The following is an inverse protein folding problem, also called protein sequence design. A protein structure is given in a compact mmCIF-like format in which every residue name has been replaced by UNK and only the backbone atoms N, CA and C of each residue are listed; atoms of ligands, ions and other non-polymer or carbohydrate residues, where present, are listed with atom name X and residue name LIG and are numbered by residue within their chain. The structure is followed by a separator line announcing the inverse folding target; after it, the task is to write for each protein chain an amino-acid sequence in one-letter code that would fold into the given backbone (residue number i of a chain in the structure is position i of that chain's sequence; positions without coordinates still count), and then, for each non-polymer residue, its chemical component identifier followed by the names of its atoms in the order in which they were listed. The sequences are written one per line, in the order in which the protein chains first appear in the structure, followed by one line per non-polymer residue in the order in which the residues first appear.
data_IF_097504112527
#
_entry.id   IF_097504112527
#
_cell.length_a   1.000
_cell.length_b   1.000
_cell.length_c   1.000
_cell.angle_alpha   90.00
_cell.angle_beta   90.00
_cell.angle_gamma   90.00
#
_symmetry.space_group_name_H-M   'P 1'
#
loop_
_entity.id
_entity.type
_entity.pdbx_description
1 polymer ?
#
# COMPACT_ATOMS: atom_id res chain seq x y z
N UNK A 1 -7.79 18.74 17.70
CA UNK A 1 -7.11 17.83 17.80
C UNK A 1 -7.48 16.66 19.37
N UNK A 2 -7.94 15.80 18.83
CA UNK A 2 -8.33 14.79 20.69
C UNK A 2 -7.37 14.10 20.70
N UNK A 3 -6.74 14.41 22.33
CA UNK A 3 -5.39 14.06 22.73
C UNK A 3 -6.07 13.13 24.13
N UNK A 4 -5.73 11.81 24.37
CA UNK A 4 -5.76 11.12 25.47
C UNK A 4 -4.45 10.21 25.56
N UNK A 5 -3.38 11.22 26.57
CA UNK A 5 -2.01 10.43 26.93
C UNK A 5 -1.83 9.22 27.46
N UNK A 6 -1.87 8.07 26.30
CA UNK A 6 -1.03 6.51 26.23
C UNK A 6 -2.52 6.00 25.75
N UNK A 7 -3.26 6.72 25.02
CA UNK A 7 -4.61 6.40 24.24
C UNK A 7 -4.62 6.49 22.71
N UNK A 8 -4.56 7.75 22.75
CA UNK A 8 -4.90 8.39 21.26
C UNK A 8 -4.45 9.60 21.12
N UNK A 9 -4.04 10.04 19.66
CA UNK A 9 -4.25 11.36 19.17
C UNK A 9 -4.69 11.86 17.73
N UNK A 10 -5.78 11.90 17.56
CA UNK A 10 -6.75 12.24 16.29
C UNK A 10 -6.92 14.03 15.98
N UNK A 11 -7.95 14.03 14.85
CA UNK A 11 -8.31 15.24 14.16
C UNK A 11 -9.34 15.78 14.91
N UNK A 12 -10.57 14.65 15.29
CA UNK A 12 -12.06 14.89 15.65
C UNK A 12 -12.17 14.02 16.33
N UNK A 13 -12.69 13.49 17.63
CA UNK A 13 -13.39 12.54 17.96
C UNK A 13 -14.72 12.41 17.73
N UNK A 14 -15.30 13.77 17.56
CA UNK A 14 -17.20 13.85 16.97
C UNK A 14 -17.06 13.70 15.51
N UNK A 15 -16.18 12.81 14.92
CA UNK A 15 -16.71 12.06 13.39
C UNK A 15 -16.34 10.42 13.67
N UNK A 16 -16.52 10.09 14.57
CA UNK A 16 -16.33 8.61 15.27
C UNK A 16 -17.90 7.91 14.47
N UNK A 17 -18.72 8.84 14.32
CA UNK A 17 -19.77 8.22 14.47
C UNK A 17 -20.04 7.36 12.54
N UNK A 18 -19.74 8.81 11.72
CA UNK A 18 -19.17 8.97 10.21
C UNK A 18 -18.16 7.33 9.37
N UNK A 19 -16.85 7.63 10.41
CA UNK A 19 -15.86 6.42 10.58
C UNK A 19 -16.66 5.23 11.04
N UNK A 20 -17.75 4.76 11.99
CA UNK A 20 -17.91 3.54 12.24
C UNK A 20 -18.83 2.95 10.65
N UNK A 21 -19.32 3.98 10.50
CA UNK A 21 -20.71 3.68 9.45
C UNK A 21 -19.47 2.77 7.83
N UNK A 22 -18.50 3.55 7.56
CA UNK A 22 -17.65 3.37 6.40
C UNK A 22 -17.14 1.60 7.52
N UNK A 23 -16.51 1.74 8.60
CA UNK A 23 -15.67 0.26 8.48
C UNK A 23 -16.68 -0.70 8.55
N UNK A 24 -18.25 -0.44 8.70
CA UNK A 24 -19.52 -1.29 8.28
C UNK A 24 -19.42 -1.74 7.76
N UNK A 25 -19.52 -0.40 6.31
CA UNK A 25 -19.02 -1.11 5.01
C UNK A 25 -18.11 -1.84 4.85
N UNK A 26 -16.95 -1.32 4.79
CA UNK A 26 -15.69 -2.31 4.65
C UNK A 26 -16.12 -3.88 5.65
N UNK A 27 -16.38 -3.91 6.45
CA UNK A 27 -16.54 -5.35 6.67
C UNK A 27 -17.33 -6.08 5.79
N UNK A 28 -18.68 -5.45 5.45
CA UNK A 28 -18.96 -6.39 4.26
C UNK A 28 -18.93 -6.57 3.17
N UNK A 29 -17.49 -6.33 2.51
CA UNK A 29 -16.98 -6.37 2.06
C UNK A 29 -15.19 -7.24 1.96
N UNK A 30 -15.07 -7.10 2.98
CA UNK A 30 -14.00 -8.11 3.39
C UNK A 30 -14.20 -9.68 4.05
N UNK A 31 -14.76 -10.51 3.86
CA UNK A 31 -15.70 -12.13 3.98
C UNK A 31 -14.27 -12.46 4.61
N UNK A 32 -13.10 -13.02 3.88
CA UNK A 32 -11.70 -13.37 4.38
C UNK A 32 -12.04 -13.00 5.39
N UNK A 33 -11.32 -11.93 5.56
CA UNK A 33 -11.23 -11.11 7.60
C UNK A 33 -11.89 -11.08 8.24
N UNK A 34 -13.08 -11.47 7.88
CA UNK A 34 -14.42 -11.50 8.82
C UNK A 34 -14.22 -12.73 9.18
N UNK A 35 -14.33 -13.76 8.59
CA UNK A 35 -14.40 -15.63 8.40
C UNK A 35 -13.24 -15.79 9.47
N UNK A 36 -11.81 -14.90 9.23
CA UNK A 36 -10.95 -15.33 9.91
C UNK A 36 -11.14 -14.84 11.72
N UNK A 37 -11.91 -13.68 11.58
CA UNK A 37 -12.67 -12.85 12.90
C UNK A 37 -13.44 -13.88 13.74
N UNK A 38 -14.06 -14.25 13.25
CA UNK A 38 -15.03 -15.48 13.76
C UNK A 38 -14.50 -16.52 13.68
N UNK A 39 -13.67 -17.24 12.99
CA UNK A 39 -12.58 -18.86 13.64
C UNK A 39 -12.17 -18.57 14.81
N UNK A 40 -10.95 -17.31 15.04
CA UNK A 40 -10.25 -17.39 16.20
C UNK A 40 -10.76 -16.10 17.35
N UNK A 41 -11.60 -15.60 17.23
CA UNK A 41 -12.03 -15.15 18.18
C UNK A 41 -12.22 -15.35 19.83
N UNK A 42 -12.74 -16.62 19.78
CA UNK A 42 -13.18 -17.49 20.55
C UNK A 42 -11.58 -18.15 21.38
N UNK A 43 -10.58 -18.48 20.21
CA UNK A 43 -9.29 -18.61 20.96
C UNK A 43 -8.27 -17.96 21.25
N UNK A 44 -8.76 -16.76 20.42
CA UNK A 44 -7.54 -15.57 21.13
C UNK A 44 -5.94 -15.81 20.69
N UNK A 45 -5.28 -16.18 19.74
CA UNK A 45 -4.74 -16.80 19.51
C UNK A 45 -3.65 -15.90 20.10
N UNK A 46 -3.95 -13.94 19.89
CA UNK A 46 -3.08 -13.20 20.14
C UNK A 46 -3.23 -12.50 21.60
N UNK A 47 -3.64 -13.45 22.44
CA UNK A 47 -3.91 -12.83 23.70
C UNK A 47 -2.59 -12.77 24.95
N UNK A 48 -2.08 -11.21 25.25
CA UNK A 48 -0.86 -11.48 25.63
C UNK A 48 0.17 -10.99 24.66
N UNK A 49 0.29 -10.95 23.17
CA UNK A 49 0.91 -9.72 22.28
C UNK A 49 0.06 -8.66 21.93
N UNK A 50 1.50 -7.47 22.11
CA UNK A 50 1.46 -6.25 21.43
C UNK A 50 1.67 -6.24 20.17
N UNK A 51 0.57 -5.59 19.09
CA UNK A 51 0.81 -5.50 17.95
C UNK A 51 1.35 -3.97 17.68
N UNK A 52 2.22 -3.65 16.91
CA UNK A 52 2.76 -2.05 16.67
C UNK A 52 2.52 -2.09 14.99
N UNK A 53 1.40 -1.26 14.67
CA UNK A 53 1.24 -1.09 13.09
C UNK A 53 1.96 0.72 12.82
N UNK A 54 2.09 0.14 11.72
CA UNK A 54 2.52 1.53 10.98
C UNK A 54 2.22 1.41 9.20
N UNK A 55 0.81 1.25 9.18
CA UNK A 55 -0.34 1.47 7.58
C UNK A 55 -1.53 2.30 8.08
N UNK A 56 -1.63 2.75 6.84
CA UNK A 56 -2.44 3.87 6.19
C UNK A 56 -3.56 3.61 6.89
N UNK A 57 -4.49 4.47 7.59
CA UNK A 57 -5.56 4.42 8.47
C UNK A 57 -6.76 4.75 7.55
N UNK A 58 -7.06 3.55 7.17
CA UNK A 58 -8.40 3.53 6.33
C UNK A 58 -9.39 2.47 6.67
N UNK A 59 -10.82 2.88 5.92
CA UNK A 59 -11.64 1.75 6.58
C UNK A 59 -11.17 0.17 6.47
N UNK A 60 -10.47 -0.05 5.32
CA UNK A 60 -9.81 -1.58 5.64
C UNK A 60 -9.01 -1.62 6.34
N UNK A 61 -8.24 -1.15 6.87
CA UNK A 61 -7.17 -1.03 7.81
C UNK A 61 -8.15 -1.21 9.51
N UNK A 62 -8.92 -0.47 9.45
CA UNK A 62 -9.96 -0.33 10.67
C UNK A 62 -10.09 -1.94 11.22
N UNK A 63 -11.25 -2.57 9.59
CA UNK A 63 -11.23 -4.11 9.70
C UNK A 63 -10.13 -5.05 10.51
N UNK A 64 -9.11 -5.10 9.72
CA UNK A 64 -7.75 -5.59 10.32
C UNK A 64 -7.71 -5.20 11.70
N UNK A 65 -6.86 -4.33 12.51
CA UNK A 65 -6.94 -3.71 13.46
C UNK A 65 -8.12 -4.44 14.46
N UNK A 66 -9.78 -4.22 14.09
CA UNK A 66 -10.78 -4.76 14.95
C UNK A 66 -10.37 -6.29 14.83
N UNK A 67 -10.08 -6.99 14.04
CA UNK A 67 -10.22 -8.03 13.87
C UNK A 67 -8.59 -8.87 14.43
N UNK A 68 -7.35 -8.52 14.57
CA UNK A 68 -6.93 -8.49 15.55
C UNK A 68 -7.04 -8.42 16.84
N UNK A 69 -7.36 -6.99 17.32
CA UNK A 69 -7.86 -7.17 18.78
C UNK A 69 -9.23 -8.16 19.56
N UNK A 70 -10.42 -8.00 18.32
CA UNK A 70 -10.84 -9.36 18.60
C UNK A 70 -10.31 -10.81 18.71
N UNK A 71 -9.54 -11.19 18.12
CA UNK A 71 -8.30 -12.38 18.37
C UNK A 71 -7.26 -12.58 19.42
N UNK A 72 -7.87 -11.39 20.35
CA UNK A 72 -6.86 -11.10 21.22
C UNK A 72 -5.50 -10.03 21.55
N UNK A 73 -5.11 -9.46 19.93
CA UNK A 73 -3.93 -8.93 20.03
C UNK A 73 -3.91 -7.62 20.76
N UNK A 74 -3.31 -6.51 21.69
CA UNK A 74 -3.07 -5.69 22.28
C UNK A 74 -2.56 -4.48 21.02
N UNK A 75 -3.46 -3.62 20.38
CA UNK A 75 -2.64 -2.62 18.78
C UNK A 75 -2.68 -1.38 19.04
N UNK A 76 -1.13 -1.00 19.11
CA UNK A 76 -0.87 0.25 18.59
C UNK A 76 -0.45 1.15 17.45
N UNK A 77 -1.40 1.70 16.67
CA UNK A 77 -1.59 2.54 15.22
C UNK A 77 -1.25 3.98 15.05
N UNK A 78 -0.04 3.81 13.91
CA UNK A 78 0.10 4.79 13.29
C UNK A 78 -0.24 4.79 11.95
N UNK A 79 -0.69 6.17 11.45
CA UNK A 79 -0.21 5.91 9.68
C UNK A 79 0.93 6.25 9.25
N UNK A 80 1.25 5.78 7.96
CA UNK A 80 1.82 5.34 7.61
C UNK A 80 2.74 6.27 6.29
N UNK A 81 1.43 7.59 6.06
CA UNK A 81 1.72 8.75 4.96
C UNK A 81 0.79 10.02 5.89
N UNK A 82 1.68 10.99 5.43
CA UNK A 82 1.38 12.48 6.24
C UNK A 82 -0.14 12.67 5.82
N UNK A 83 -0.66 12.18 4.41
CA UNK A 83 -2.13 12.43 3.54
C UNK A 83 -2.85 11.16 3.76
N UNK A 84 -2.64 10.27 4.38
CA UNK A 84 -3.67 8.84 3.30
C UNK A 84 -4.15 8.50 4.82
N UNK A 85 -4.31 9.20 5.82
CA UNK A 85 -5.21 8.93 7.08
C UNK A 85 -6.34 9.33 6.81
N UNK A 86 -7.80 8.60 7.05
CA UNK A 86 -8.93 9.20 6.96
C UNK A 86 -9.24 9.30 8.59
N UNK A 87 -9.93 10.73 8.76
CA UNK A 87 -9.75 10.81 10.50
C UNK A 87 -10.53 10.72 10.56
N UNK A 88 -12.44 10.25 9.75
CA UNK A 88 -13.07 9.82 10.82
C UNK A 88 -13.26 8.43 11.25
N UNK A 89 -12.41 7.13 10.45
CA UNK A 89 -11.90 6.03 10.88
C UNK A 89 -10.77 6.20 11.79
N UNK A 90 -9.85 6.95 12.28
CA UNK A 90 -8.71 7.31 13.19
C UNK A 90 -9.85 7.55 14.43
N UNK A 91 -10.91 8.39 14.22
CA UNK A 91 -11.65 8.33 15.40
C UNK A 91 -12.56 7.59 15.96
N UNK A 92 -12.93 6.71 14.90
CA UNK A 92 -13.85 5.40 14.94
C UNK A 92 -12.74 4.55 15.69
N UNK A 93 -11.78 4.72 15.94
CA UNK A 93 -10.87 3.29 16.33
C UNK A 93 -10.33 3.72 17.54
N UNK A 94 -9.94 5.09 17.53
CA UNK A 94 -10.21 5.66 19.02
C UNK A 94 -10.85 5.61 20.35
N UNK A 95 -12.30 5.94 19.76
CA UNK A 95 -13.04 5.96 20.34
C UNK A 95 -13.76 4.41 20.62
N UNK A 96 -13.15 3.50 19.59
CA UNK A 96 -13.31 2.22 19.80
C UNK A 96 -12.30 1.70 21.21
N UNK A 97 -11.49 2.34 21.08
CA UNK A 97 -10.31 1.84 22.63
C UNK A 97 -9.21 1.54 21.67
N UNK A 98 -8.79 1.19 20.54
CA UNK A 98 -7.53 1.36 19.84
C UNK A 98 -6.75 2.64 20.45
N UNK A 99 -5.22 1.99 20.96
CA UNK A 99 -4.01 2.84 20.93
C UNK A 99 -3.78 3.63 19.53
N UNK A 100 -4.41 4.68 18.99
CA UNK A 100 -3.73 5.48 17.61
C UNK A 100 -3.65 7.00 17.95
N UNK A 101 -2.39 6.59 16.99
CA UNK A 101 -1.90 8.20 16.81
C UNK A 101 -1.98 8.49 15.29
N UNK A 102 -2.65 9.12 14.92
CA UNK A 102 -3.11 9.64 13.15
C UNK A 102 -3.97 10.37 12.90
N UNK A 103 -3.18 11.70 12.11
CA UNK A 103 -4.63 12.05 11.31
C UNK A 103 -4.27 13.05 10.14
N UNK A 104 -4.65 13.26 9.24
CA UNK A 104 -4.27 13.74 7.73
C UNK A 104 -3.69 15.18 7.96
N UNK A 105 -2.53 15.07 6.86
CA UNK A 105 -2.10 16.52 7.39
C UNK A 105 -0.82 16.57 7.72
N UNK A 106 0.04 15.47 8.68
CA UNK A 106 1.41 15.57 9.39
C UNK A 106 2.53 16.03 8.70
N UNK A 107 2.77 16.60 9.74
CA UNK A 107 4.51 17.33 9.09
C UNK A 107 5.35 16.06 9.24
N UNK A 108 6.74 16.25 8.91
CA UNK A 108 7.55 15.15 9.43
C UNK A 108 7.61 14.82 10.91
N UNK A 109 8.05 15.70 11.76
CA UNK A 109 8.05 15.54 12.81
C UNK A 109 6.82 14.86 13.91
N UNK A 110 5.40 15.43 13.64
CA UNK A 110 3.91 14.90 13.72
C UNK A 110 4.92 13.42 12.82
N UNK A 111 4.66 12.98 11.95
CA UNK A 111 5.15 11.52 11.46
C UNK A 111 5.61 10.63 12.37
N UNK A 112 6.69 10.96 12.39
CA UNK A 112 8.02 10.21 13.51
C UNK A 112 7.26 9.92 14.91
N UNK A 113 6.74 11.29 15.08
CA UNK A 113 6.23 11.26 17.21
C UNK A 113 5.20 10.58 17.03
N UNK A 114 4.22 10.09 16.03
CA UNK A 114 3.39 9.01 15.74
C UNK A 114 3.64 7.94 15.85
N UNK A 115 4.50 7.23 14.99
CA UNK A 115 5.56 5.71 14.82
C UNK A 115 5.93 6.14 16.35
N UNK A 116 6.79 6.83 17.51
CA UNK A 116 7.22 6.35 18.13
C UNK A 116 6.13 6.38 19.46
N UNK A 117 5.08 6.64 19.36
CA UNK A 117 3.92 6.57 20.61
C UNK A 117 3.45 5.10 20.08
N UNK A 118 3.40 4.58 18.64
CA UNK A 118 3.23 2.83 19.14
C UNK A 118 4.09 2.11 19.90
N UNK A 119 5.02 2.53 20.15
CA UNK A 119 6.26 2.01 20.33
C UNK A 119 7.05 2.00 22.08
N UNK A 120 6.03 3.48 22.59
CA UNK A 120 6.04 3.57 23.79
C UNK A 120 6.08 2.32 24.94
N UNK A 121 5.79 0.82 24.61
CA UNK A 121 5.69 -0.04 25.27
C UNK A 121 6.29 -0.94 24.08
N UNK A 122 6.88 -1.69 24.14
CA UNK A 122 7.64 -2.09 23.14
C UNK A 122 6.69 -3.38 22.53
N UNK A 123 6.80 -3.70 21.31
CA UNK A 123 5.87 -4.80 20.69
C UNK A 123 6.51 -6.02 20.75
N UNK A 124 5.28 -6.93 20.39
CA UNK A 124 5.59 -8.25 20.28
C UNK A 124 5.94 -8.69 18.38
N UNK A 125 4.74 -7.89 18.14
CA UNK A 125 4.90 -7.96 16.83
C UNK A 125 4.90 -6.54 16.21
N UNK A 126 5.57 -6.36 14.88
CA UNK A 126 5.20 -5.13 13.99
C UNK A 126 4.66 -5.41 12.84
N UNK A 127 3.55 -4.60 12.36
CA UNK A 127 3.00 -4.13 11.06
C UNK A 127 3.21 -3.27 10.37
N UNK A 128 3.93 -3.05 9.37
CA UNK A 128 4.80 -1.89 8.72
C UNK A 128 4.10 -1.82 7.18
N UNK A 129 4.15 -0.39 6.91
CA UNK A 129 3.99 -0.89 5.17
C UNK A 129 4.85 0.72 4.73
N UNK A 130 5.70 0.41 4.32
CA UNK A 130 7.28 1.40 4.05
C UNK A 130 8.31 1.17 4.92
N UNK A 131 8.25 0.14 5.92
CA UNK A 131 9.45 -0.13 6.45
C UNK A 131 9.59 1.22 7.57
N UNK A 132 8.98 2.11 7.82
CA UNK A 132 9.54 3.09 8.57
C UNK A 132 9.44 2.86 10.29
N UNK A 133 8.33 2.18 10.26
CA UNK A 133 8.13 1.91 11.89
C UNK A 133 9.59 0.52 12.04
N UNK A 134 9.76 -0.36 11.15
CA UNK A 134 10.83 -1.55 11.82
C UNK A 134 12.16 -0.66 11.40
N UNK A 135 12.15 -0.04 10.30
CA UNK A 135 13.67 1.12 10.42
C UNK A 135 13.81 1.78 12.03
N UNK A 136 13.22 2.36 12.36
CA UNK A 136 12.61 3.53 13.60
C UNK A 136 13.12 2.25 14.89
N UNK A 137 12.28 0.85 14.56
CA UNK A 137 12.99 0.12 15.54
C UNK A 137 14.06 0.03 15.92
N UNK A 138 14.87 -0.91 14.67
CA UNK A 138 16.46 -0.55 14.39
C UNK A 138 16.95 0.46 14.66
N UNK A 139 17.05 1.54 14.56
CA UNK A 139 17.94 2.54 14.38
C UNK A 139 18.19 3.32 15.84
N UNK A 140 16.63 3.53 16.18
CA UNK A 140 16.70 4.47 17.37
C UNK A 140 16.31 3.92 19.00
N UNK A 141 15.66 2.42 18.67
CA UNK A 141 15.41 1.60 19.65
C UNK A 141 15.70 0.32 19.68
N UNK A 142 17.29 0.15 19.09
CA UNK A 142 17.34 -1.71 18.53
C UNK A 142 17.33 -2.31 20.00
N UNK A 143 17.40 -1.72 21.20
CA UNK A 143 17.12 -2.81 22.41
C UNK A 143 15.56 -2.68 22.73
N UNK A 144 14.70 -2.45 22.24
CA UNK A 144 13.25 -3.21 21.91
C UNK A 144 13.25 -4.68 20.59
N UNK A 145 14.18 -4.85 20.34
CA UNK A 145 14.45 -6.09 19.00
C UNK A 145 14.16 -7.23 19.42
N UNK A 146 14.98 -7.73 20.76
CA UNK A 146 15.14 -8.36 21.56
C UNK A 146 13.47 -8.65 22.32
N UNK A 147 12.65 -8.03 22.10
CA UNK A 147 11.46 -8.73 22.86
C UNK A 147 10.41 -9.06 21.34
N UNK A 148 10.99 -8.57 20.19
CA UNK A 148 10.09 -8.53 19.11
C UNK A 148 10.28 -9.96 18.19
N UNK A 149 9.14 -10.91 17.95
CA UNK A 149 8.98 -11.94 17.73
C UNK A 149 9.09 -11.99 16.39
N UNK A 150 8.63 -10.89 15.94
CA UNK A 150 8.70 -10.86 14.38
C UNK A 150 7.77 -9.52 13.80
N UNK A 151 8.05 -9.73 12.21
CA UNK A 151 6.77 -8.42 11.71
C UNK A 151 6.23 -8.92 10.30
N UNK A 152 5.79 -8.36 9.66
CA UNK A 152 5.06 -8.10 8.61
C UNK A 152 5.26 -6.79 7.69
N UNK A 153 5.46 -6.90 5.87
CA UNK A 153 5.26 -5.80 5.64
C UNK A 153 4.66 -5.42 4.25
N UNK A 154 3.67 -4.63 4.13
CA UNK A 154 2.97 -4.51 3.28
C UNK A 154 3.23 -3.97 1.76
N UNK A 155 4.24 -3.08 1.05
CA UNK A 155 4.92 -2.59 0.53
C UNK A 155 6.10 -3.06 -0.18
N UNK A 156 5.81 -3.30 -1.41
CA UNK A 156 7.49 -3.27 -2.06
C UNK A 156 8.81 -2.06 -1.79
N UNK A 157 8.58 -1.43 -1.51
CA UNK A 157 9.24 -0.25 -1.27
C UNK A 157 10.00 -0.54 -0.18
N UNK A 158 9.13 -1.29 1.08
CA UNK A 158 9.60 -1.30 2.29
C UNK A 158 10.24 -2.63 2.23
N UNK A 159 9.25 -3.53 1.62
CA UNK A 159 10.77 -5.30 1.31
C UNK A 159 11.69 -4.92 0.64
N UNK A 160 11.88 -3.89 -0.24
CA UNK A 160 13.07 -3.62 -0.62
C UNK A 160 14.20 -2.99 0.34
N UNK A 161 13.88 -1.84 1.24
CA UNK A 161 14.62 -1.77 2.04
C UNK A 161 14.74 -2.71 3.36
N UNK A 162 13.92 -3.83 3.52
CA UNK A 162 14.27 -4.83 4.45
C UNK A 162 15.38 -5.87 3.72
N UNK A 163 14.96 -5.89 2.93
CA UNK A 163 15.86 -7.12 2.53
C UNK A 163 17.42 -6.35 1.74
N UNK A 164 17.28 -5.44 1.91
CA UNK A 164 18.76 -4.42 2.24
C UNK A 164 19.69 -4.35 3.48
N UNK A 165 18.55 -4.36 4.56
CA UNK A 165 19.05 -4.22 5.82
C UNK A 165 19.21 -6.27 6.13
N UNK A 166 18.57 -6.96 5.63
CA UNK A 166 18.98 -8.47 5.76
C UNK A 166 20.09 -8.78 5.54
N UNK A 167 20.12 -8.14 3.83
CA UNK A 167 21.63 -8.41 3.02
C UNK A 167 23.00 -8.27 3.50
N UNK A 168 23.17 -6.32 4.52
CA UNK A 168 23.60 -6.25 5.44
C UNK A 168 23.89 -6.44 6.51
N UNK A 169 22.91 -7.58 7.17
CA UNK A 169 23.06 -8.46 8.54
C UNK A 169 22.86 -7.22 10.05
N UNK A 170 22.09 -6.63 9.27
CA UNK A 170 21.02 -5.79 10.24
C UNK A 170 20.02 -5.66 10.32
N UNK A 171 19.13 -6.62 10.08
CA UNK A 171 18.18 -7.45 10.14
C UNK A 171 17.84 -7.80 12.04
N UNK A 172 16.88 -7.60 12.77
CA UNK A 172 17.40 -7.93 14.27
C UNK A 172 16.33 -8.78 14.77
N UNK A 173 15.04 -9.24 13.56
CA UNK A 173 14.21 -10.31 13.67
C UNK A 173 13.63 -10.60 12.61
N UNK A 174 12.28 -11.72 12.35
CA UNK A 174 12.11 -11.92 11.34
C UNK A 174 11.02 -11.57 10.48
N UNK A 175 11.21 -11.13 9.40
CA UNK A 175 9.94 -10.36 8.44
C UNK A 175 9.16 -11.34 7.63
N UNK A 176 8.11 -10.65 7.22
CA UNK A 176 6.86 -11.58 5.89
C UNK A 176 7.10 -10.26 5.13
N UNK A 177 7.22 -10.84 3.99
CA UNK A 177 7.06 -10.02 2.79
C UNK A 177 5.83 -10.18 2.23
N UNK A 178 4.13 -9.56 3.20
CA UNK A 178 3.30 -10.15 2.62
C UNK A 178 2.93 -9.41 1.29
N UNK A 179 3.82 -8.26 1.06
CA UNK A 179 3.55 -7.57 -0.37
C UNK A 179 3.81 -9.10 -1.81
N UNK A 180 4.89 -9.79 -1.33
CA UNK A 180 4.79 -10.93 -2.07
C UNK A 180 4.55 -12.39 -2.58
N UNK A 181 3.15 -12.06 -1.27
CA UNK A 181 2.29 -13.17 -1.62
C UNK A 181 1.48 -12.75 -2.64
N UNK A 182 1.05 -14.12 -3.75
CA UNK A 182 0.12 -13.90 -5.13
C UNK A 182 -1.19 -12.84 -4.84
N UNK A 183 -1.81 -13.58 -3.76
CA UNK A 183 -3.15 -13.04 -3.06
C UNK A 183 -3.37 -11.05 -3.37
N UNK A 184 -1.72 -11.41 -2.65
CA UNK A 184 -1.47 -9.64 -2.36
C UNK A 184 -1.09 -8.96 -3.65
N UNK A 185 0.05 -9.17 -4.27
CA UNK A 185 0.70 -8.37 -5.43
C UNK A 185 -0.42 -8.49 -6.96
N UNK A 186 -1.04 -9.17 -7.13
CA UNK A 186 -1.64 -9.71 -8.52
C UNK A 186 -3.31 -9.32 -8.61
N UNK A 187 -3.69 -8.70 -6.74
CA UNK A 187 -4.83 -8.03 -6.44
C UNK A 187 -4.83 -6.64 -6.56
N UNK A 188 -4.03 -6.93 -5.12
CA UNK A 188 -3.93 -5.52 -4.59
C UNK A 188 -2.86 -4.35 -5.25
N UNK A 189 -1.87 -4.73 -5.65
CA UNK A 189 -1.07 -3.84 -6.03
C UNK A 189 -1.10 -3.82 -8.18
N UNK A 190 -2.47 -4.78 -8.55
CA UNK A 190 -2.63 -4.17 -9.73
C UNK A 190 -4.20 -3.62 -10.08
N UNK A 191 -5.47 -4.47 -9.45
CA UNK A 191 -6.37 -4.02 -9.75
C UNK A 191 -6.77 -2.43 -8.47
N UNK A 192 -6.60 -3.12 -7.28
CA UNK A 192 -6.51 -2.04 -5.84
C UNK A 192 -5.79 -0.65 -6.95
N UNK A 193 -4.31 -0.82 -6.99
CA UNK A 193 -4.40 0.56 -7.31
C UNK A 193 -4.28 1.37 -9.32
N UNK A 194 -4.75 0.31 -9.87
CA UNK A 194 -5.04 0.13 -10.66
C UNK A 194 -6.09 1.08 -11.35
N UNK A 195 -7.41 1.07 -10.19
CA UNK A 195 -8.77 1.31 -9.86
C UNK A 195 -8.64 2.54 -9.13
N UNK A 196 -8.09 2.64 -7.82
CA UNK A 196 -7.95 3.55 -7.08
C UNK A 196 -6.78 5.11 -7.17
N UNK A 197 -5.99 4.88 -8.48
CA UNK A 197 -5.49 5.81 -9.17
C UNK A 197 -6.22 6.81 -10.04
N UNK A 198 -6.83 5.70 -11.08
CA UNK A 198 -8.04 6.37 -11.85
C UNK A 198 -9.12 7.15 -11.21
N UNK A 199 -9.70 6.93 -10.30
CA UNK A 199 -10.64 7.25 -8.94
C UNK A 199 -9.70 8.75 -8.66
N UNK A 200 -8.43 8.80 -7.85
CA UNK A 200 -7.83 10.01 -7.42
C UNK A 200 -7.34 10.66 -8.44
N UNK A 201 -7.36 10.61 -9.54
CA UNK A 201 -7.10 11.50 -10.68
C UNK A 201 -8.36 12.16 -11.17
N UNK A 202 -9.50 11.42 -11.07
CA UNK A 202 -11.10 11.76 -11.31
C UNK A 202 -11.18 12.88 -10.30
N UNK A 203 -11.69 12.22 -9.00
CA UNK A 203 -12.01 13.19 -8.03
C UNK A 203 -10.74 14.82 -8.06
N UNK A 204 -9.76 14.52 -8.24
CA UNK A 204 -8.64 15.96 -8.04
C UNK A 204 -9.16 17.15 -9.34
N UNK A 205 -9.36 16.14 -10.24
CA UNK A 205 -9.88 16.74 -12.09
C UNK A 205 -11.01 17.00 -12.44
N UNK A 206 -11.54 16.07 -12.19
CA UNK A 206 -12.96 15.84 -12.59
C UNK A 206 -12.38 15.95 -14.60
N UNK A 207 -11.60 15.56 -15.20
CA UNK A 207 -11.38 15.30 -16.47
C UNK A 207 -11.71 14.02 -17.18
N UNK A 208 -11.72 14.44 -18.66
CA UNK A 208 -12.34 13.19 -19.45
C UNK A 208 -11.15 12.60 -19.54
N UNK A 209 -10.86 11.14 -19.69
CA UNK A 209 -9.58 10.55 -19.95
C UNK A 209 -9.96 10.19 -21.02
N UNK A 210 -10.76 9.48 -22.10
CA UNK A 210 -11.03 9.14 -23.28
C UNK A 210 -10.40 9.94 -24.25
N UNK A 211 -9.68 9.17 -25.03
CA UNK A 211 -8.75 10.62 -26.07
C UNK A 211 -7.56 11.15 -25.83
N UNK A 212 -7.58 10.54 -24.18
CA UNK A 212 -6.11 11.53 -23.55
C UNK A 212 -4.65 10.40 -23.60
N UNK A 213 -3.29 10.74 -24.21
CA UNK A 213 -2.56 10.32 -23.77
C UNK A 213 -2.22 10.39 -22.92
N UNK A 214 -2.00 9.08 -22.33
CA UNK A 214 -1.52 8.77 -20.91
C UNK A 214 -0.94 8.03 -20.53
N UNK A 215 0.41 8.64 -20.12
CA UNK A 215 1.76 8.00 -19.77
C UNK A 215 1.55 7.53 -18.58
N UNK A 216 2.25 6.02 -18.42
CA UNK A 216 2.33 5.92 -17.24
C UNK A 216 4.08 4.91 -16.81
N UNK A 217 4.62 6.18 -16.05
CA UNK A 217 6.06 5.20 -15.96
C UNK A 217 6.04 4.36 -15.33
N UNK A 218 6.80 3.38 -15.55
CA UNK A 218 7.05 1.87 -14.76
C UNK A 218 5.74 0.69 -15.37
N UNK A 219 6.22 -0.47 -15.64
CA UNK A 219 4.72 -1.34 -15.64
C UNK A 219 5.45 -2.78 -15.04
N UNK A 220 5.67 -2.37 -13.74
CA UNK A 220 5.33 -3.26 -12.70
C UNK A 220 4.01 -3.41 -12.37
N UNK A 221 3.18 -4.18 -11.25
CA UNK A 221 2.17 -4.73 -10.98
C UNK A 221 1.40 -3.47 -10.67
N UNK A 222 1.77 -2.29 -10.24
CA UNK A 222 1.02 -0.70 -10.37
C UNK A 222 0.84 -0.23 -11.42
N UNK A 223 1.90 0.08 -12.15
CA UNK A 223 2.02 0.42 -14.11
C UNK A 223 0.98 -0.36 -14.60
N UNK A 224 1.15 -1.73 -14.43
CA UNK A 224 0.26 -2.47 -15.39
C UNK A 224 -1.20 -2.44 -15.36
N UNK A 225 -1.71 -2.39 -13.92
CA UNK A 225 -2.90 -2.02 -13.44
C UNK A 225 -3.37 -0.56 -13.59
N UNK A 226 -2.76 0.21 -13.53
CA UNK A 226 -2.77 1.59 -14.05
C UNK A 226 -3.34 1.34 -15.33
N UNK A 227 -2.26 1.49 -16.47
CA UNK A 227 -2.13 1.38 -17.87
C UNK A 227 -4.03 0.53 -18.76
N UNK A 228 -3.82 -0.86 -17.66
CA UNK A 228 -4.52 -1.67 -17.97
C UNK A 228 -6.27 -0.82 -17.73
N UNK A 229 -6.43 -0.44 -16.39
CA UNK A 229 -7.30 1.21 -16.46
C UNK A 229 -7.82 2.24 -17.22
N UNK A 230 -6.53 2.94 -17.90
CA UNK A 230 -6.42 4.53 -18.52
C UNK A 230 -6.58 3.92 -20.01
N UNK A 231 -6.61 2.18 -20.50
CA UNK A 231 -6.63 1.92 -21.61
C UNK A 231 -8.28 1.47 -21.72
N UNK A 232 -9.03 0.72 -20.64
CA UNK A 232 -10.55 0.55 -20.71
C UNK A 232 -11.24 1.79 -20.60
N UNK A 233 -10.79 3.04 -20.05
CA UNK A 233 -11.66 4.47 -20.07
C UNK A 233 -11.07 5.04 -21.40
N UNK A 234 -10.62 4.54 -22.27
CA UNK A 234 -10.37 5.21 -23.75
C UNK A 234 -9.01 6.11 -24.31
N UNK A 235 -8.19 6.21 -22.87
CA UNK A 235 -7.06 6.55 -23.54
C UNK A 235 -5.84 5.61 -24.22
N UNK A 236 -5.82 6.83 -25.00
CA UNK A 236 -4.20 6.23 -25.68
C UNK A 236 -2.86 6.06 -24.74
N UNK A 237 -2.61 4.50 -24.28
CA UNK A 237 -1.82 4.62 -23.45
C UNK A 237 0.00 4.60 -23.82
N UNK A 238 0.65 5.25 -22.60
CA UNK A 238 2.11 5.37 -23.29
C UNK A 238 2.89 4.85 -22.00
N UNK A 239 3.56 3.76 -22.14
CA UNK A 239 4.60 2.82 -21.10
C UNK A 239 5.73 3.52 -21.17
N UNK A 240 6.43 3.87 -20.72
CA UNK A 240 7.86 4.43 -20.13
C UNK A 240 8.48 3.39 -19.39
N UNK A 241 9.73 2.79 -19.28
CA UNK A 241 10.18 1.58 -19.25
C UNK A 241 11.53 1.58 -19.12
N UNK A 242 12.59 0.52 -18.08
CA UNK A 242 13.62 0.69 -17.88
C UNK A 242 14.36 -0.60 -18.36
N UNK A 243 13.79 -1.78 -17.97
CA UNK A 243 14.02 -3.12 -18.02
C UNK A 243 13.23 -3.59 -19.30
N UNK A 244 14.13 -4.06 -20.22
CA UNK A 244 14.00 -4.35 -21.93
C UNK A 244 12.71 -5.60 -21.94
N UNK A 245 12.76 -6.72 -21.31
CA UNK A 245 11.42 -7.23 -20.93
C UNK A 245 10.35 -7.15 -20.54
N UNK A 246 10.37 -5.84 -19.40
CA UNK A 246 8.95 -5.38 -19.13
C UNK A 246 8.63 -4.20 -20.18
N UNK A 247 9.34 -3.85 -20.96
CA UNK A 247 8.92 -2.91 -22.07
C UNK A 247 8.35 -3.58 -23.24
N UNK A 248 8.81 -4.73 -23.28
CA UNK A 248 8.34 -5.76 -24.66
C UNK A 248 7.20 -6.23 -23.84
N UNK A 249 6.86 -6.81 -22.57
CA UNK A 249 6.13 -7.20 -22.53
C UNK A 249 4.46 -5.79 -22.80
N UNK A 250 4.66 -4.93 -21.87
CA UNK A 250 4.05 -3.77 -22.48
C UNK A 250 3.18 -3.59 -23.50
N UNK A 251 4.59 -3.31 -24.82
CA UNK A 251 4.24 -3.68 -26.39
C UNK A 251 3.41 -4.53 -26.78
N UNK A 252 3.22 -5.94 -25.95
CA UNK A 252 2.42 -6.80 -26.56
C UNK A 252 1.12 -7.13 -25.73
N UNK A 253 1.13 -6.33 -24.72
CA UNK A 253 -0.37 -6.21 -23.94
C UNK A 253 -0.88 -4.61 -24.92
N UNK A 254 -0.32 -3.86 -25.88
CA UNK A 254 -0.65 -3.03 -26.58
C UNK A 254 -0.84 -1.68 -26.50
N UNK A 255 0.68 -1.23 -25.37
CA UNK A 255 0.76 0.10 -25.04
C UNK A 255 2.14 0.51 -26.14
N UNK A 256 1.85 1.81 -26.16
CA UNK A 256 2.88 2.34 -27.04
C UNK A 256 3.97 1.93 -26.04
N UNK A 257 5.49 2.68 -26.17
CA UNK A 257 6.37 2.22 -25.54
C UNK A 257 7.30 3.39 -26.16
N UNK A 258 8.41 4.34 -25.38
CA UNK A 258 8.91 5.27 -25.99
C UNK A 258 9.90 5.65 -24.75
N UNK A 259 10.49 7.00 -24.94
CA UNK A 259 11.27 7.33 -23.74
C UNK A 259 10.80 8.33 -22.42
N UNK A 260 11.01 8.57 -21.30
CA UNK A 260 10.16 9.82 -21.09
C UNK A 260 10.46 10.68 -21.67
N UNK A 261 11.64 11.16 -22.24
CA UNK A 261 11.68 12.24 -23.23
C UNK A 261 10.85 12.59 -24.08
N UNK A 262 10.76 11.41 -24.68
CA UNK A 262 9.69 11.60 -25.98
C UNK A 262 8.28 11.45 -25.34
N UNK A 263 7.72 10.78 -24.37
CA UNK A 263 5.96 10.96 -23.59
C UNK A 263 6.06 11.79 -23.23
N UNK A 264 6.98 13.09 -22.86
CA UNK A 264 6.75 14.45 -22.10
C UNK A 264 6.34 15.26 -22.90
N UNK A 265 6.74 15.06 -24.15
CA UNK A 265 5.98 15.99 -25.41
C UNK A 265 4.91 15.51 -25.93
N UNK A 266 4.20 14.57 -25.60
CA UNK A 266 2.73 13.61 -25.96
C UNK A 266 1.90 13.70 -25.10
N UNK A 267 2.19 13.46 -23.95
CA UNK A 267 1.15 13.09 -22.73
C UNK A 267 0.57 13.75 -22.19
N UNK A 268 -0.99 13.93 -22.00
CA UNK A 268 -1.67 14.86 -21.37
C UNK A 268 -1.92 14.62 -19.81
N UNK A 269 -1.59 13.26 -19.28
CA UNK A 269 -1.80 12.50 -17.90
C UNK A 269 -0.77 11.97 -17.81
N UNK A 270 0.25 11.65 -16.65
CA UNK A 270 1.25 11.23 -16.36
C UNK A 270 0.87 10.41 -15.26
N UNK A 271 1.51 9.63 -14.95
CA UNK A 271 1.38 8.54 -13.20
C UNK A 271 2.62 7.41 -13.59
N UNK A 272 3.28 8.14 -12.41
CA UNK A 272 4.82 7.44 -12.39
C UNK A 272 4.25 6.33 -11.38
N UNK A 273 4.88 5.25 -11.10
CA UNK A 273 4.37 3.65 -10.40
C UNK A 273 5.83 2.59 -10.66
N UNK A 274 6.96 3.53 -9.77
CA UNK A 274 8.25 2.71 -10.05
C UNK A 274 9.28 2.55 -9.31
N UNK A 275 8.58 3.56 -7.88
CA UNK A 275 9.47 3.29 -6.58
C UNK A 275 10.33 4.19 -6.94
N UNK A 276 10.92 4.52 -7.92
CA UNK A 276 12.38 4.79 -7.97
C UNK A 276 12.45 7.12 -7.80
N UNK A 277 13.66 7.24 -7.30
CA UNK A 277 13.91 8.39 -7.40
C UNK A 277 13.59 9.60 -8.81
N UNK A 278 13.29 10.61 -9.32
CA UNK A 278 13.47 11.38 -10.26
C UNK A 278 13.13 10.74 -11.43
N UNK A 279 11.79 10.21 -11.42
CA UNK A 279 11.31 9.56 -12.83
C UNK A 279 11.06 10.77 -13.86
N UNK A 280 10.15 11.96 -12.90
CA UNK A 280 9.61 13.30 -14.29
C UNK A 280 10.73 13.97 -13.32
N UNK A 281 11.41 14.91 -14.25
CA UNK A 281 12.47 16.28 -13.81
C UNK A 281 12.05 17.28 -14.27
N UNK A 282 12.99 18.53 -14.46
CA UNK A 282 12.76 19.61 -14.65
C UNK A 282 13.13 19.51 -16.69
N UNK A 283 13.44 18.75 -16.93
CA UNK A 283 13.92 18.42 -18.26
C UNK A 283 12.39 17.94 -18.94
N UNK A 284 11.55 17.40 -17.97
CA UNK A 284 10.40 16.78 -18.64
C UNK A 284 9.23 17.60 -18.60
N UNK A 285 9.22 18.44 -17.69
CA UNK A 285 8.33 19.43 -17.04
C UNK A 285 8.30 20.54 -18.36
N UNK A 286 9.69 20.98 -18.77
CA UNK A 286 9.60 22.17 -19.40
C UNK A 286 9.39 21.20 -20.99
N UNK A 287 9.10 20.00 -21.34
CA UNK A 287 8.53 19.49 -22.63
C UNK A 287 7.20 19.77 -22.85
N UNK A 288 5.96 19.41 -21.18
CA UNK A 288 4.87 19.07 -21.35
C UNK A 288 4.30 19.79 -21.90
N UNK A 289 2.71 19.91 -22.40
CA UNK A 289 1.97 20.75 -22.77
C UNK A 289 1.61 21.88 -21.73
N UNK A 290 0.69 22.89 -22.19
CA UNK A 290 -0.18 23.05 -21.21
C UNK A 290 -0.90 22.65 -20.63
N UNK A 291 -1.44 22.73 -19.49
CA UNK A 291 -2.57 22.20 -19.28
C UNK A 291 -2.13 20.35 -18.61
N UNK A 292 -0.99 19.82 -19.06
CA UNK A 292 -0.26 18.46 -18.65
C UNK A 292 -0.64 18.00 -16.95
N UNK A 293 -1.55 16.89 -16.56
CA UNK A 293 -1.58 16.48 -15.58
C UNK A 293 -0.32 15.65 -14.78
N UNK A 294 -0.03 15.56 -13.71
CA UNK A 294 1.21 14.75 -12.94
C UNK A 294 0.21 14.46 -11.78
N UNK A 295 0.67 12.72 -11.81
CA UNK A 295 0.18 12.53 -10.29
C UNK A 295 1.52 10.99 -9.97
N UNK A 296 1.04 11.09 -8.84
CA UNK A 296 2.91 9.85 -8.32
C UNK A 296 1.39 8.24 -7.66
N UNK A 297 1.96 7.36 -8.30
CA UNK A 297 1.03 6.43 -7.29
C UNK A 297 2.20 5.68 -6.73
N UNK A 298 3.82 5.63 -6.56
CA UNK A 298 4.49 5.02 -6.14
C UNK A 298 4.32 5.66 -4.45
N UNK A 299 5.03 4.78 -3.88
CA UNK A 299 4.59 4.80 -1.99
C UNK A 299 4.80 6.01 -1.50
N UNK A 300 6.47 6.83 -1.93
CA UNK A 300 6.93 7.94 -1.66
C UNK A 300 6.95 9.07 -2.79
N UNK A 301 6.90 10.08 -2.35
CA UNK A 301 6.87 11.46 -3.05
C UNK A 301 8.19 11.99 -3.66
N UNK A 302 9.27 11.09 -4.01
CA UNK A 302 9.84 11.20 -4.45
C UNK A 302 10.62 10.68 -6.31
N UNK A 303 9.37 10.04 -6.54
CA UNK A 303 9.40 10.40 -8.17
C UNK A 303 9.29 11.30 -9.09
N UNK A 304 8.61 11.91 -8.43
CA UNK A 304 8.30 13.86 -9.27
C UNK A 304 9.76 14.73 -8.43
N UNK A 305 10.50 15.26 -9.33
CA UNK A 305 11.01 16.19 -8.61
C UNK A 305 10.41 17.76 -8.33
N UNK A 306 9.43 17.80 -7.74
CA UNK A 306 8.91 19.27 -7.49
C UNK A 306 9.85 20.27 -7.17
N UNK A 307 10.61 19.92 -6.49
CA UNK A 307 12.02 21.04 -6.07
C UNK A 307 12.00 21.80 -7.77
N UNK A 308 12.88 20.82 -8.74
CA UNK A 308 12.95 21.49 -10.35
C UNK A 308 11.76 22.04 -10.87
N UNK A 309 10.48 21.43 -10.49
CA UNK A 309 9.53 21.96 -11.23
C UNK A 309 9.23 23.41 -10.29
N UNK A 310 9.25 23.78 -9.54
CA UNK A 310 9.20 24.83 -8.26
C UNK A 310 10.15 25.89 -9.21
N UNK A 311 11.93 25.82 -9.35
CA UNK A 311 12.29 26.40 -9.77
C UNK A 311 12.35 26.54 -11.36
N UNK A 312 11.39 25.84 -11.99
CA UNK A 312 11.00 26.42 -13.45
C UNK A 312 9.82 27.01 -13.40
N UNK A 313 9.38 27.43 -12.39
CA UNK A 313 8.12 27.68 -12.19
C UNK A 313 7.81 29.17 -11.56
N UNK A 314 7.10 30.11 -12.21
CA UNK A 314 6.64 31.88 -12.18
C UNK A 314 5.90 32.07 -10.92
N UNK A 315 4.70 30.81 -10.32
CA UNK A 315 3.77 30.79 -9.62
C UNK A 315 3.15 29.82 -9.24
N UNK A 316 2.93 29.27 -8.13
CA UNK A 316 2.48 27.93 -7.51
C UNK A 316 1.15 28.10 -6.77
N UNK A 317 -0.19 27.77 -7.00
CA UNK A 317 -0.74 27.78 -6.31
C UNK A 317 -2.36 26.84 -5.93
N UNK A 318 -2.93 26.50 -5.31
CA UNK A 318 -3.78 25.59 -5.33
C UNK A 318 -4.80 26.06 -6.41
N UNK A 319 -5.84 25.19 -6.92
CA UNK A 319 -6.93 24.82 -7.99
C UNK A 319 -7.94 24.50 -7.45
N UNK A 320 -8.09 23.01 -6.80
CA UNK A 320 -8.88 22.47 -6.56
C UNK A 320 -8.21 21.91 -5.26
N UNK A 321 -8.54 20.98 -4.48
CA UNK A 321 -8.32 20.00 -3.17
C UNK A 321 -7.76 19.34 -4.19
N UNK A 322 -6.98 19.07 -3.69
CA UNK A 322 -5.78 17.91 -3.84
C UNK A 322 -5.31 18.45 -5.55
N UNK A 323 -5.12 19.77 -6.05
CA UNK A 323 -4.61 20.39 -7.36
C UNK A 323 -3.59 21.23 -7.28
N UNK A 324 -2.75 21.02 -7.50
CA UNK A 324 -1.69 22.06 -7.14
C UNK A 324 -1.32 23.07 -8.91
N UNK A 325 -1.64 23.85 -9.16
CA UNK A 325 -1.42 24.31 -10.83
C UNK A 325 0.40 24.95 -10.04
N UNK A 326 1.61 24.50 -11.01
CA UNK A 326 2.27 25.33 -11.63
C UNK A 326 2.45 25.86 -12.62
N UNK A 327 3.07 27.35 -12.65
CA UNK A 327 3.32 28.32 -14.03
C UNK A 327 4.57 28.31 -14.25
N UNK A 328 4.69 27.78 -15.88
CA UNK A 328 6.14 27.70 -16.40
C UNK A 328 6.10 29.38 -16.50
N UNK A 329 7.86 29.30 -16.55
CA UNK A 329 8.04 31.05 -17.33
C UNK A 329 7.41 31.30 -18.69
N UNK A 330 7.18 30.40 -19.38
CA UNK A 330 6.67 30.46 -20.84
C UNK A 330 4.85 30.78 -20.86
N UNK A 331 4.81 30.79 -19.64
CA UNK A 331 2.99 30.57 -19.02
C UNK A 331 2.45 29.25 -19.43
N UNK A 332 3.10 27.96 -19.83
CA UNK A 332 2.41 26.85 -19.78
C UNK A 332 1.51 26.64 -18.15
N UNK A 333 0.87 25.49 -18.00
CA UNK A 333 0.85 25.41 -16.88
C UNK A 333 1.03 23.75 -16.33
N UNK A 334 1.60 23.50 -15.59
CA UNK A 334 1.58 21.45 -15.11
C UNK A 334 0.34 21.60 -13.84
N UNK A 335 -0.33 20.63 -13.70
CA UNK A 335 -0.85 20.47 -12.53
C UNK A 335 -0.32 19.16 -11.54
N UNK A 336 0.47 19.17 -10.34
CA UNK A 336 0.50 18.18 -9.93
C UNK A 336 -0.52 17.61 -8.48
N UNK A 337 -1.10 16.13 -8.66
CA UNK A 337 -2.10 15.95 -8.03
C UNK A 337 -1.47 15.56 -6.54
N UNK A 338 -2.30 15.80 -5.20
CA UNK A 338 -1.64 15.05 -3.97
C UNK A 338 -0.42 15.54 -3.56
N UNK A 339 0.10 16.74 -3.81
CA UNK A 339 1.54 17.31 -3.90
C UNK A 339 2.51 16.42 -4.17
N UNK A 340 2.31 15.41 -5.13
CA UNK A 340 3.30 14.17 -5.95
C UNK A 340 3.14 13.34 -4.81
N UNK A 341 2.23 12.88 -3.70
CA UNK A 341 2.39 11.42 -3.23
C UNK A 341 1.29 10.64 -3.80
N UNK A 342 0.59 9.95 -2.84
CA UNK A 342 0.29 8.61 -3.65
C UNK A 342 -1.21 9.21 -3.72
N UNK A 343 -1.60 9.80 -5.12
CA UNK A 343 -2.71 9.88 -5.39
C UNK A 343 -4.28 9.21 -5.54
N UNK A 344 -4.17 7.94 -4.70
CA UNK A 344 -4.97 6.84 -4.90
C UNK A 344 -5.44 7.25 -3.17
N UNK A 345 -4.54 7.78 -2.16
CA UNK A 345 -5.16 8.14 -0.63
C UNK A 345 -5.12 9.45 -0.58
N UNK A 346 -4.55 10.20 -0.93
CA UNK A 346 -4.27 11.73 -1.09
C UNK A 346 -5.80 12.22 -1.76
N UNK A 347 -6.39 11.80 -2.76
CA UNK A 347 -7.23 12.15 -3.54
C UNK A 347 -8.38 11.03 -3.66
N UNK A 348 -8.35 10.08 -2.88
CA UNK A 348 -9.55 8.80 -3.17
C UNK A 348 -9.44 8.74 -1.89
N UNK A 349 -9.96 7.37 -2.00
CA UNK A 349 -10.44 6.92 -0.55
C UNK A 349 -9.25 5.24 -0.79
N UNK A 350 -8.52 5.21 -1.21
CA UNK A 350 -7.29 3.92 -1.66
C UNK A 350 -7.85 2.87 -2.62
N UNK A 351 -7.42 1.60 -1.54
CA UNK A 351 -8.12 0.51 -2.54
C UNK A 351 -9.61 -0.19 -2.49
N UNK A 352 -10.15 -1.09 -3.18
CA UNK A 352 -11.21 -1.06 -3.09
C UNK A 352 -10.89 -2.55 -1.51
N UNK A 353 -12.23 -2.41 -1.20
CA UNK A 353 -11.84 -3.45 0.29
C UNK A 353 -11.75 -4.98 0.04
N UNK A 354 -12.75 -5.09 -1.28
CA UNK A 354 -12.48 -6.49 -1.78
C UNK A 354 -11.30 -7.15 -2.48
N UNK A 355 -9.98 -6.15 -2.37
CA UNK A 355 -8.73 -6.40 -2.73
C UNK A 355 -7.95 -6.58 -1.55
N UNK A 356 -7.75 -5.51 -0.50
CA UNK A 356 -7.37 -5.49 0.76
C UNK A 356 -7.97 -6.88 1.29
N UNK A 357 -9.36 -7.29 1.70
CA UNK A 357 -9.41 -8.35 1.91
C UNK A 357 -8.54 -9.57 2.06
N UNK A 358 -7.92 -9.96 1.02
CA UNK A 358 -7.09 -10.67 0.81
C UNK A 358 -5.61 -10.14 1.34
N UNK A 359 -4.86 -8.66 0.79
CA UNK A 359 -4.07 -8.92 1.52
C UNK A 359 -3.79 -8.69 3.10
N UNK A 360 -5.20 -8.15 3.77
CA UNK A 360 -4.81 -8.43 5.26
C UNK A 360 -5.19 -9.51 5.97
N UNK A 361 -5.88 -10.62 5.39
CA UNK A 361 -5.59 -12.07 5.81
C UNK A 361 -4.50 -12.09 5.49
N UNK A 362 -3.71 -12.11 4.74
CA UNK A 362 -2.10 -12.62 4.46
C UNK A 362 -1.81 -11.96 5.52
N UNK A 363 -1.52 -10.49 6.23
CA UNK A 363 -0.94 -10.31 7.61
C UNK A 363 -1.44 -11.04 8.51
N UNK A 364 -2.57 -10.85 9.06
CA UNK A 364 -3.40 -11.41 9.85
C UNK A 364 -2.73 -13.17 9.78
N UNK A 365 -2.40 -13.75 9.01
CA UNK A 365 -2.05 -15.32 9.12
C UNK A 365 -0.46 -14.99 9.06
N UNK A 366 0.14 -14.03 8.51
CA UNK A 366 1.68 -13.87 8.77
C UNK A 366 2.17 -13.89 10.08
N UNK A 367 1.35 -12.62 10.93
CA UNK A 367 1.36 -12.60 12.59
C UNK A 367 1.04 -14.13 12.78
N UNK A 368 -0.06 -14.79 12.75
CA UNK A 368 -0.42 -16.12 13.68
C UNK A 368 0.48 -16.95 13.78
N UNK A 369 1.25 -17.14 12.23
CA UNK A 369 2.32 -17.94 12.29
C UNK A 369 3.64 -17.88 12.94
N UNK A 370 3.74 -16.26 12.95
CA UNK A 370 4.65 -16.23 14.13
C UNK A 370 4.79 -16.46 15.54
N UNK A 371 3.16 -16.23 15.83
CA UNK A 371 2.60 -16.90 17.27
C UNK A 371 3.08 -18.05 17.61
N UNK A 372 2.62 -18.77 16.33
CA UNK A 372 2.49 -20.36 16.68
C UNK A 372 4.08 -20.34 16.82
N UNK A 373 5.10 -20.20 16.42
CA UNK A 373 6.44 -20.57 16.04
C UNK A 373 6.33 -20.45 17.15
N UNK A 374 6.50 -18.77 17.84
CA UNK A 374 6.88 -18.93 19.35
C UNK A 374 6.44 -19.54 20.03
N UNK A 375 5.60 -19.78 20.34
CA UNK A 375 4.82 -20.63 21.25
C UNK A 375 5.22 -22.03 21.52
N UNK A 376 5.99 -22.92 20.26
CA UNK A 376 6.11 -24.05 20.02
C UNK A 376 8.11 -24.01 20.07
N UNK A 377 8.57 -22.95 20.07
CA UNK A 377 9.85 -22.78 20.36
C UNK A 377 10.80 -23.00 18.45
N UNK A 378 9.90 -22.88 17.31
CA UNK A 378 10.11 -22.91 16.23
C UNK A 378 10.46 -21.96 15.36
N UNK A 379 11.53 -20.73 16.00
CA UNK A 379 11.31 -19.25 15.81
C UNK A 379 12.31 -19.39 14.41
N UNK A 380 12.09 -18.23 13.39
CA UNK A 380 12.59 -18.12 12.09
C UNK A 380 13.87 -17.71 12.64
N UNK A 381 14.76 -17.21 11.95
CA UNK A 381 16.39 -16.75 11.68
C UNK A 381 16.09 -15.50 11.49
N UNK A 382 16.42 -14.16 11.68
CA UNK A 382 16.46 -12.40 11.42
C UNK A 382 16.82 -12.44 9.55
N UNK A 383 15.41 -12.44 9.65
CA UNK A 383 15.44 -12.74 7.91
C UNK A 383 14.02 -12.18 6.75
N UNK A 384 14.28 -11.64 6.15
CA UNK A 384 13.39 -11.66 5.40
C UNK A 384 12.10 -12.56 4.50
N UNK A 385 11.42 -13.11 5.05
CA UNK A 385 10.88 -14.42 4.33
C UNK A 385 9.51 -14.11 3.53
N UNK A 386 9.23 -14.64 2.05
CA UNK A 386 8.14 -14.73 1.92
C UNK A 386 7.17 -15.33 2.21
N UNK A 387 5.99 -14.84 2.00
CA UNK A 387 4.70 -15.90 2.67
C UNK A 387 4.84 -17.51 1.70
N UNK A 388 4.59 -18.23 2.52
CA UNK A 388 4.28 -19.91 2.35
C UNK A 388 3.59 -19.56 1.56
N UNK A 389 3.72 -20.49 -0.08
CA UNK A 389 2.82 -20.97 -0.82
C UNK A 389 1.40 -21.58 -0.54
N UNK A 390 0.99 -22.78 0.76
CA UNK A 390 0.27 -23.06 0.89
C UNK A 390 -0.75 -22.25 1.38
N UNK A 391 -0.45 -20.67 2.46
CA UNK A 391 -0.44 -19.61 3.40
C UNK A 391 -1.46 -19.23 2.45
N UNK A 392 -0.99 -18.61 0.91
CA UNK A 392 -1.22 -17.93 0.31
C UNK A 392 -2.46 -18.69 -0.33
N UNK A 393 -2.45 -19.63 -1.15
CA UNK A 393 -3.49 -20.43 -2.07
C UNK A 393 -4.65 -20.65 -0.89
N UNK A 394 -4.21 -21.10 0.69
CA UNK A 394 -5.67 -21.25 1.92
C UNK A 394 -6.44 -19.79 1.13
N UNK A 395 -5.90 -19.06 1.65
CA UNK A 395 -6.74 -17.65 1.50
C UNK A 395 -7.14 -17.06 0.09
N UNK A 396 -6.38 -17.76 -0.84
CA UNK A 396 -7.32 -17.71 -2.17
C UNK A 396 -8.59 -18.49 -2.37
N UNK A 397 -8.15 -19.87 -1.77
CA UNK A 397 -9.31 -20.71 -1.51
C UNK A 397 -10.86 -20.46 -0.66
N UNK A 398 -10.24 -19.74 0.94
CA UNK A 398 -11.28 -19.40 1.15
C UNK A 398 -12.01 -17.80 0.16
N UNK A 399 -11.39 -16.93 -0.32
CA UNK A 399 -11.86 -16.13 -1.48
C UNK A 399 -12.66 -16.48 -2.45
N UNK A 400 -12.75 -17.51 -2.93
CA UNK A 400 -13.45 -18.12 -3.79
C UNK A 400 -14.46 -18.74 -3.60
N UNK A 401 -14.63 -19.43 -1.81
CA UNK A 401 -15.87 -19.35 -1.44
C UNK A 401 -16.70 -19.01 -0.78
N UNK A 402 -16.08 -17.62 -0.19
CA UNK A 402 -17.33 -16.47 0.04
C UNK A 402 -17.82 -15.68 -1.28
N UNK A 403 -17.11 -16.26 -2.81
CA UNK A 403 -17.64 -15.74 -3.93
C UNK A 403 -18.35 -16.69 -4.69
N UNK A 404 -18.43 -17.98 -4.04
CA UNK A 404 -19.74 -19.22 -4.32
C UNK A 404 -18.67 -19.48 -5.51
N UNK A 405 -17.76 -19.51 -5.75
CA UNK A 405 -16.88 -20.29 -6.83
C UNK A 405 -16.27 -21.45 -6.45
N UNK A 406 -16.24 -22.62 -7.33
CA UNK A 406 -16.14 -23.70 -7.65
C UNK A 406 -14.85 -23.77 -8.41
N UNK A 407 -13.79 -24.37 -8.37
CA UNK A 407 -12.95 -24.93 -9.48
C UNK A 407 -12.60 -26.65 -9.56
N UNK A 408 -11.85 -26.99 -10.21
CA UNK A 408 -11.55 -28.10 -10.36
C UNK A 408 -10.03 -28.51 -9.80
N UNK A 409 -10.39 -29.78 -9.19
CA UNK A 409 -9.09 -30.35 -8.06
C UNK A 409 -8.67 -31.70 -9.63
N UNK A 410 -6.98 -31.78 -8.94
CA UNK A 410 -6.70 -32.80 -9.89
C UNK A 410 -7.00 -34.31 -9.32
N UNK A 411 -6.99 -35.24 -10.37
CA UNK A 411 -6.93 -36.56 -9.86
C UNK A 411 -5.64 -36.89 -9.63
N UNK A 412 -5.81 -38.11 -8.33
CA UNK A 412 -4.63 -38.34 -8.09
C UNK A 412 -3.81 -39.24 -9.43
N UNK A 413 -4.05 -39.83 -10.64
CA UNK A 413 -3.63 -39.68 -11.78
C UNK A 413 -2.94 -38.79 -12.22
N UNK A 414 -3.12 -37.54 -11.76
CA UNK A 414 -2.96 -36.18 -12.45
C UNK A 414 -1.78 -35.46 -10.99
N UNK A 415 -2.27 -35.59 -10.07
CA UNK A 415 -1.01 -35.78 -9.38
C UNK A 415 0.19 -36.17 -9.16
N UNK A 416 -0.04 -37.75 -9.86
CA UNK A 416 1.17 -38.65 -9.59
C UNK A 416 2.25 -38.20 -10.60
N UNK A 417 1.36 -37.71 -11.92
CA UNK A 417 1.65 -37.70 -13.44
C UNK A 417 2.52 -36.21 -13.01
N UNK A 418 2.07 -35.45 -12.01
CA UNK A 418 2.96 -33.96 -12.21
C UNK A 418 4.29 -33.89 -10.99
N UNK A 419 4.49 -34.98 -10.81
CA UNK A 419 5.28 -35.64 -9.24
C UNK A 419 6.41 -36.44 -10.28
N UNK A 420 5.90 -37.46 -11.33
CA UNK A 420 6.41 -38.45 -11.61
C UNK A 420 7.36 -38.13 -12.84
N UNK A 421 8.85 -37.84 -12.88
CA UNK A 421 9.52 -37.74 -13.76
C UNK A 421 10.01 -39.25 -15.03
N UNK A 422 9.36 -39.92 -14.63
CA UNK A 422 9.63 -41.20 -15.46
C UNK A 422 8.22 -41.27 -16.68
N UNK A 423 7.23 -40.37 -16.53
CA UNK A 423 5.98 -39.86 -17.46
C UNK A 423 6.37 -38.79 -17.98
N UNK A 424 7.52 -39.94 -19.32
CA UNK A 424 7.70 -38.52 -20.28
C UNK A 424 7.45 -39.78 -22.01
N UNK A 425 7.22 -38.82 -22.96
CA UNK A 425 7.23 -39.69 -24.43
C UNK A 425 7.88 -39.47 -24.80
#
# INVERSE_FOLDING_TARGET
MDHKEGQYKVRDLGLAEEGRKRIEWAESRMPVLMQLREEFSDSKPFEGYKISGCLHVTKETAVLVETLQACGAEVAWSGCNPLSTQDDIAAALAKGGTEIYAWHGLDTDDFYWCIERTIDTPPHLTLDDGADLIFTVHSDHSEMADHIIGGSEETTTGVHRLRAMDNDGKLQYPVYAVNDAETKWDFDNVYGTGQSTIDGILRATSTLIAGKNFVIAGYGHCGRGVATRAKGMGANTIVTEVRPATALKATLDGHQVMSMDEAAEKGDIFVTATGMKDVIRGRHFLKMKDGAIVANTGHYDVELNLEELADLSIDAREVRENNREYTKENGDRVYVLGDGRLVNLAAAEGHPSEVMDMSFANQFRAHLDLVQRHESDEMLEDKVYDIPQEMDDEIAEVKLETMGIEIDALSEDQEHYATDYSAGT
#
